data_IF_618169863020
#
_entry.id   IF_618169863020
#
_cell.length_a   1.000
_cell.length_b   1.000
_cell.length_c   1.000
_cell.angle_alpha   90.00
_cell.angle_beta   90.00
_cell.angle_gamma   90.00
#
_symmetry.space_group_name_H-M   'P 1'
#
loop_
_entity.id
_entity.type
_entity.pdbx_description
1 polymer ?
#
# COMPACT_ATOMS: atom_id res chain seq x y z
N UNK A 1 6.22 -13.22 20.90
CA UNK A 1 7.98 -13.79 21.54
C UNK A 1 8.41 -15.11 21.20
N UNK A 2 9.88 -15.82 20.75
CA UNK A 2 9.53 -17.36 20.89
C UNK A 2 9.81 -17.52 22.51
N UNK A 3 9.82 -19.02 22.54
CA UNK A 3 9.55 -19.51 24.28
C UNK A 3 10.72 -19.11 24.51
N UNK A 4 12.12 -19.26 23.62
CA UNK A 4 13.33 -18.58 24.32
C UNK A 4 13.32 -17.27 24.41
N UNK A 5 12.54 -16.46 24.63
CA UNK A 5 12.23 -15.25 25.01
C UNK A 5 12.45 -14.03 23.70
N UNK A 6 13.39 -14.19 22.59
CA UNK A 6 13.39 -13.69 21.28
C UNK A 6 12.74 -12.77 20.99
N UNK A 7 13.36 -11.88 20.56
CA UNK A 7 12.16 -10.74 19.99
C UNK A 7 12.06 -10.75 18.54
N UNK A 8 10.93 -11.38 18.02
CA UNK A 8 10.83 -11.60 16.34
C UNK A 8 9.85 -10.44 16.34
N UNK A 9 10.02 -9.34 15.27
CA UNK A 9 9.11 -8.59 14.68
C UNK A 9 8.55 -8.86 13.26
N UNK A 10 7.29 -8.85 13.09
CA UNK A 10 6.29 -8.98 11.62
C UNK A 10 5.44 -8.17 11.26
N UNK A 11 5.81 -7.54 9.91
CA UNK A 11 5.54 -6.41 9.21
C UNK A 11 4.67 -6.88 8.20
N UNK A 12 3.40 -6.84 8.38
CA UNK A 12 2.05 -7.32 7.66
C UNK A 12 2.49 -6.27 6.36
N UNK A 13 2.52 -6.64 5.26
CA UNK A 13 2.53 -6.04 4.13
C UNK A 13 1.77 -6.03 2.95
N UNK A 14 0.64 -7.16 2.45
CA UNK A 14 0.44 -7.46 1.74
C UNK A 14 -0.79 -8.86 2.11
N UNK A 15 -2.05 -8.71 2.35
CA UNK A 15 -3.04 -9.70 2.20
C UNK A 15 -2.64 -10.81 1.10
N UNK A 16 -2.83 -12.10 1.44
CA UNK A 16 -2.71 -13.30 0.63
C UNK A 16 -4.09 -13.85 0.13
N UNK A 17 -4.82 -14.50 0.52
CA UNK A 17 -6.08 -14.57 -0.06
C UNK A 17 -6.97 -14.91 1.77
N UNK A 18 -7.84 -14.11 1.22
CA UNK A 18 -8.59 -12.84 0.12
C UNK A 18 -7.39 -12.12 0.29
N UNK A 19 -7.22 -10.78 -1.48
CA UNK A 19 -6.59 -10.26 -1.05
C UNK A 19 -6.84 -8.79 -1.19
N UNK A 20 -8.66 -8.78 -0.94
CA UNK A 20 -8.97 -7.60 -0.37
C UNK A 20 -9.07 -6.96 0.54
N UNK A 21 -8.16 -6.14 1.45
CA UNK A 21 -7.91 -5.82 2.32
C UNK A 21 -9.02 -5.51 3.76
N UNK A 22 -10.23 -5.44 3.03
CA UNK A 22 -11.88 -5.03 3.96
C UNK A 22 -11.94 -6.89 4.58
N UNK A 23 -12.06 -7.75 3.29
CA UNK A 23 -12.22 -8.81 3.85
C UNK A 23 -11.13 -9.25 4.68
N UNK A 24 -10.01 -9.29 4.65
CA UNK A 24 -9.23 -9.95 4.78
C UNK A 24 -8.88 -9.39 6.58
N UNK A 25 -9.21 -8.11 6.97
CA UNK A 25 -9.78 -7.86 8.04
C UNK A 25 -10.81 -8.08 8.90
N UNK A 26 -11.43 -8.68 8.36
CA UNK A 26 -12.95 -9.49 8.72
C UNK A 26 -12.49 -11.00 8.76
N UNK A 27 -11.96 -11.54 8.31
CA UNK A 27 -11.16 -12.88 8.86
C UNK A 27 -11.15 -13.43 10.20
N UNK A 28 -11.57 -14.59 10.15
CA UNK A 28 -12.07 -14.99 11.65
C UNK A 28 -11.19 -16.69 11.88
N UNK A 29 -10.69 -16.89 13.12
CA UNK A 29 -9.68 -18.13 12.81
C UNK A 29 -8.35 -18.37 12.68
N UNK A 30 -8.24 -17.71 11.42
CA UNK A 30 -6.90 -18.07 10.27
C UNK A 30 -6.65 -16.17 9.33
N UNK A 31 -5.71 -16.26 8.85
CA UNK A 31 -5.59 -15.42 7.29
C UNK A 31 -4.01 -16.06 7.51
N UNK A 32 -3.36 -15.45 6.30
CA UNK A 32 -2.29 -15.44 5.73
C UNK A 32 -1.91 -13.65 4.94
N UNK A 33 -0.69 -13.64 5.04
CA UNK A 33 -0.32 -12.38 5.13
C UNK A 33 1.42 -12.48 4.59
N UNK A 34 2.16 -11.61 3.57
CA UNK A 34 3.38 -11.59 3.14
C UNK A 34 3.90 -10.50 4.09
N UNK A 35 4.65 -10.83 4.58
CA UNK A 35 5.27 -9.86 5.94
C UNK A 35 6.79 -9.98 6.05
N UNK A 36 7.20 -8.72 6.13
CA UNK A 36 8.77 -8.55 6.38
C UNK A 36 9.41 -9.02 8.31
N UNK A 37 10.35 -9.96 7.56
CA UNK A 37 10.56 -9.97 9.46
C UNK A 37 12.10 -9.89 9.66
N UNK A 38 11.56 -8.81 11.03
CA UNK A 38 12.64 -8.17 12.13
C UNK A 38 13.31 -9.85 12.42
N UNK A 39 14.64 -9.58 12.64
CA UNK A 39 15.32 -10.74 13.63
C UNK A 39 15.14 -12.10 13.12
N UNK A 40 15.17 -12.20 11.39
CA UNK A 40 14.74 -13.34 11.13
C UNK A 40 15.34 -14.66 11.61
N UNK A 41 16.76 -14.02 11.19
CA UNK A 41 18.11 -15.38 11.84
C UNK A 41 17.42 -15.66 13.50
N UNK A 42 16.93 -15.08 14.14
CA UNK A 42 16.19 -16.03 15.19
C UNK A 42 14.78 -16.31 15.86
N UNK A 43 14.78 -16.73 14.37
CA UNK A 43 13.27 -17.52 13.69
C UNK A 43 13.71 -18.30 12.61
N UNK A 44 14.20 -19.87 13.54
CA UNK A 44 15.11 -20.84 12.42
C UNK A 44 13.66 -21.91 12.20
N UNK A 45 12.91 -21.91 13.11
CA UNK A 45 12.10 -23.20 13.39
C UNK A 45 10.55 -22.93 14.13
N UNK A 46 9.73 -23.44 14.02
CA UNK A 46 8.56 -23.61 15.23
C UNK A 46 7.79 -22.22 14.89
N UNK A 47 6.55 -21.89 15.33
CA UNK A 47 5.36 -21.15 15.41
C UNK A 47 6.12 -19.79 16.51
N UNK A 48 5.79 -18.76 16.35
CA UNK A 48 5.48 -17.24 17.20
C UNK A 48 4.09 -17.71 17.96
N UNK A 49 4.34 -17.51 19.63
CA UNK A 49 3.06 -17.37 19.77
C UNK A 49 2.78 -16.09 21.23
N UNK A 50 1.43 -15.69 21.43
CA UNK A 50 1.13 -14.55 22.13
C UNK A 50 0.15 -14.67 22.62
N UNK A 51 0.05 -14.79 24.11
CA UNK A 51 -1.29 -14.96 24.34
C UNK A 51 -1.36 -13.45 25.01
N UNK A 52 -3.02 -13.40 24.76
CA UNK A 52 -3.67 -11.81 25.17
C UNK A 52 -4.77 -11.65 25.38
N UNK A 53 -6.00 -10.71 25.71
CA UNK A 53 -7.27 -10.71 26.37
C UNK A 53 -7.41 -9.54 25.53
N UNK A 54 -8.93 -10.46 24.74
CA UNK A 54 -9.78 -9.63 24.51
C UNK A 54 -11.33 -9.74 24.85
N UNK A 55 -12.17 -8.35 24.99
CA UNK A 55 -13.43 -8.48 25.64
C UNK A 55 -13.30 -9.16 26.94
N UNK A 56 -13.11 -9.61 27.67
CA UNK A 56 -12.68 -10.77 28.58
C UNK A 56 -12.40 -12.14 28.37
N UNK A 57 -12.11 -12.25 27.13
CA UNK A 57 -11.35 -13.96 26.47
C UNK A 57 -9.83 -13.79 26.26
N UNK A 58 -9.40 -15.04 26.64
CA UNK A 58 -7.74 -15.33 26.63
C UNK A 58 -7.99 -16.03 25.57
N UNK A 59 -7.03 -15.25 24.74
CA UNK A 59 -6.79 -16.05 23.27
C UNK A 59 -5.32 -16.31 23.07
N UNK A 60 -4.66 -16.93 22.19
CA UNK A 60 -3.75 -17.36 21.69
C UNK A 60 -3.28 -17.30 20.05
N UNK A 61 -2.65 -16.19 19.91
CA UNK A 61 -2.25 -16.19 18.19
C UNK A 61 -0.66 -16.91 18.23
N UNK A 62 -1.31 -17.36 17.33
CA UNK A 62 0.14 -18.00 16.63
C UNK A 62 0.45 -17.00 15.37
N UNK A 63 1.77 -17.30 14.80
CA UNK A 63 2.50 -16.72 13.57
C UNK A 63 3.28 -18.03 13.13
N UNK A 64 3.32 -18.72 11.64
CA UNK A 64 3.85 -19.96 11.13
C UNK A 64 4.29 -19.36 10.14
N UNK A 65 5.64 -19.38 9.91
CA UNK A 65 6.22 -19.00 8.47
C UNK A 65 6.23 -20.31 7.79
N UNK A 66 5.94 -19.87 6.16
CA UNK A 66 5.79 -21.13 5.30
C UNK A 66 7.20 -21.17 4.81
N UNK A 67 7.68 -22.39 4.69
CA UNK A 67 8.96 -22.29 4.21
C UNK A 67 9.01 -23.22 3.36
N UNK A 68 9.25 -22.56 1.70
CA UNK A 68 9.78 -23.92 0.87
C UNK A 68 8.82 -23.59 -0.39
N UNK A 69 7.42 -22.70 -0.07
CA UNK A 69 6.84 -22.71 -1.52
C UNK A 69 7.28 -21.64 -2.05
N UNK A 70 7.90 -21.67 -3.26
CA UNK A 70 7.96 -20.24 -4.04
C UNK A 70 6.75 -19.70 -4.42
N UNK A 71 6.56 -18.64 -4.19
CA UNK A 71 5.30 -17.93 -4.33
C UNK A 71 5.01 -18.16 -5.89
N UNK A 72 4.09 -18.37 -6.11
CA UNK A 72 3.35 -18.74 -7.49
C UNK A 72 2.97 -17.21 -7.81
N UNK A 73 3.42 -17.62 -9.85
CA UNK A 73 3.98 -16.07 -10.43
C UNK A 73 2.33 -15.78 -9.97
N UNK A 74 1.95 -14.53 -10.09
CA UNK A 74 0.80 -14.05 -10.05
C UNK A 74 0.26 -13.20 -8.53
N UNK A 75 0.61 -13.99 -7.60
CA UNK A 75 -0.02 -13.32 -6.59
C UNK A 75 1.24 -12.31 -5.84
N UNK A 76 2.47 -12.55 -6.31
CA UNK A 76 3.66 -11.28 -5.51
C UNK A 76 4.55 -11.71 -6.58
N UNK A 77 4.82 -12.03 -7.69
CA UNK A 77 5.77 -12.21 -8.86
C UNK A 77 6.88 -10.44 -8.86
N UNK A 78 6.30 -9.89 -8.51
CA UNK A 78 7.46 -8.29 -8.21
C UNK A 78 8.16 -8.20 -7.30
N UNK A 79 7.43 -8.93 -5.84
CA UNK A 79 8.45 -9.49 -4.34
C UNK A 79 9.89 -10.49 -4.69
N UNK A 80 9.47 -11.19 -5.64
CA UNK A 80 10.32 -12.33 -5.18
C UNK A 80 11.81 -12.33 -6.23
N UNK A 81 10.93 -11.68 -7.33
CA UNK A 81 12.60 -11.51 -8.05
C UNK A 81 13.71 -10.15 -7.33
N UNK A 82 13.15 -9.55 -6.37
CA UNK A 82 13.81 -8.31 -5.53
C UNK A 82 15.16 -9.32 -4.75
N UNK A 83 15.53 -10.59 -4.15
CA UNK A 83 16.10 -10.97 -3.27
C UNK A 83 15.68 -10.34 -1.84
N UNK A 84 14.73 -10.10 -1.35
CA UNK A 84 13.67 -9.49 -0.28
C UNK A 84 13.51 -10.48 0.46
N UNK A 85 13.86 -10.16 1.99
CA UNK A 85 13.61 -10.68 2.97
C UNK A 85 11.66 -11.02 3.48
N UNK A 86 11.08 -11.24 2.66
CA UNK A 86 9.68 -11.44 2.70
C UNK A 86 9.22 -13.04 2.55
N UNK A 87 7.96 -13.26 3.87
CA UNK A 87 7.60 -14.39 3.90
C UNK A 87 6.19 -14.54 3.69
N UNK A 88 5.67 -15.46 3.62
CA UNK A 88 4.12 -16.25 3.87
C UNK A 88 4.31 -16.31 5.13
N UNK A 89 3.23 -15.80 6.24
CA UNK A 89 3.04 -16.00 7.38
C UNK A 89 1.83 -16.10 7.89
N UNK A 90 1.43 -17.36 8.30
CA UNK A 90 0.18 -17.83 8.89
C UNK A 90 -0.30 -17.66 10.14
N UNK A 91 -1.26 -16.70 10.35
CA UNK A 91 -1.38 -16.74 11.63
C UNK A 91 -3.27 -17.15 12.06
N UNK A 92 -3.03 -18.13 13.13
CA UNK A 92 -3.90 -18.83 13.75
C UNK A 92 -4.01 -18.11 14.81
N UNK A 93 -5.44 -18.10 15.53
CA UNK A 93 -6.31 -18.12 17.13
C UNK A 93 -7.41 -18.74 17.42
N UNK A 94 -7.49 -19.18 18.34
CA UNK A 94 -8.39 -19.46 19.18
C UNK A 94 -9.60 -19.49 19.54
N UNK A 95 -10.11 -18.50 18.64
CA UNK A 95 -11.75 -17.77 18.71
C UNK A 95 -11.83 -17.20 17.66
N UNK A 96 -13.28 -17.90 16.70
CA UNK A 96 -13.77 -17.53 15.25
C UNK A 96 -14.96 -16.45 15.12
N UNK A 97 -14.94 -15.80 17.24
CA UNK A 97 -16.06 -14.64 17.22
C UNK A 97 -14.91 -13.71 16.93
N UNK A 98 -13.26 -13.62 16.61
CA UNK A 98 -12.81 -12.43 16.87
C UNK A 98 -11.88 -12.27 15.86
N UNK A 99 -12.10 -10.96 14.89
CA UNK A 99 -11.44 -10.81 13.85
C UNK A 99 -10.23 -10.33 13.88
N UNK A 100 -9.19 -10.36 12.73
CA UNK A 100 -8.17 -10.15 12.37
C UNK A 100 -8.10 -8.54 13.02
N UNK A 101 -8.75 -8.03 12.59
CA UNK A 101 -8.37 -6.38 12.82
C UNK A 101 -8.66 -6.15 14.72
N UNK A 102 -9.25 -6.33 15.12
CA UNK A 102 -9.49 -6.91 16.32
C UNK A 102 -7.98 -7.33 17.06
N UNK A 103 -7.77 -8.32 16.51
CA UNK A 103 -6.44 -8.65 17.03
C UNK A 103 -5.54 -7.81 16.99
N UNK A 104 -5.52 -7.03 15.75
CA UNK A 104 -4.33 -5.67 14.96
C UNK A 104 -4.44 -4.73 16.18
N UNK A 105 -5.59 -4.28 16.11
CA UNK A 105 -5.72 -3.37 16.91
C UNK A 105 -5.15 -3.63 18.84
N UNK A 106 -5.32 -5.11 19.19
CA UNK A 106 -4.97 -5.69 20.29
C UNK A 106 -3.56 -5.44 21.21
N UNK A 107 -3.20 -6.35 19.59
CA UNK A 107 -1.51 -6.91 19.84
C UNK A 107 -0.42 -6.36 18.70
N UNK A 108 -0.89 -5.14 17.99
CA UNK A 108 -0.17 -4.63 17.09
C UNK A 108 0.54 -3.68 17.56
N UNK A 109 1.52 -3.19 17.03
CA UNK A 109 2.25 -1.80 16.99
C UNK A 109 1.90 -1.09 16.33
N UNK A 110 1.86 -0.27 15.90
CA UNK A 110 1.77 1.23 14.88
C UNK A 110 2.94 0.98 14.46
N UNK A 111 3.51 0.75 13.53
CA UNK A 111 4.83 1.14 12.92
C UNK A 111 5.38 2.48 12.68
N UNK A 112 6.32 3.15 13.13
CA UNK A 112 6.67 4.43 12.90
C UNK A 112 7.91 4.61 12.22
N UNK A 113 8.32 5.78 11.38
CA UNK A 113 9.51 5.72 11.12
C UNK A 113 10.63 5.58 11.56
N UNK A 114 12.12 4.85 11.28
CA UNK A 114 12.80 4.64 11.88
C UNK A 114 13.90 5.37 11.83
N UNK A 115 13.50 6.67 11.62
CA UNK A 115 14.50 8.03 11.54
C UNK A 115 13.96 8.30 12.91
N UNK A 116 12.97 8.01 13.61
CA UNK A 116 12.60 8.76 15.02
C UNK A 116 13.22 8.08 15.86
N UNK A 117 14.29 7.15 15.80
CA UNK A 117 14.91 6.52 16.84
C UNK A 117 14.43 6.30 18.60
N UNK A 118 13.24 6.14 18.56
CA UNK A 118 12.37 5.95 19.57
C UNK A 118 11.60 4.52 19.15
N UNK A 119 11.10 4.30 20.42
CA UNK A 119 9.35 3.44 20.48
C UNK A 119 8.03 3.60 20.04
N UNK A 120 7.27 3.48 19.31
CA UNK A 120 6.09 3.83 19.10
C UNK A 120 5.47 4.52 20.73
N UNK A 121 4.15 5.08 20.84
CA UNK A 121 3.86 5.50 22.14
C UNK A 121 2.50 6.28 21.88
N UNK A 122 1.38 5.54 22.81
CA UNK A 122 0.01 5.83 22.31
C UNK A 122 -0.04 7.31 21.52
N UNK A 123 0.43 8.26 21.53
CA UNK A 123 -0.27 9.58 21.09
C UNK A 123 0.19 9.62 19.27
N UNK A 124 1.06 8.50 19.25
CA UNK A 124 1.75 8.15 17.84
C UNK A 124 0.19 7.94 17.12
N UNK A 125 -0.36 7.11 17.83
CA UNK A 125 -2.25 6.03 17.04
C UNK A 125 -2.91 7.58 16.60
N UNK A 126 -2.62 8.68 16.76
CA UNK A 126 -3.55 9.89 16.86
C UNK A 126 -2.70 10.79 15.55
N UNK A 127 -1.00 11.07 16.17
CA UNK A 127 -0.79 12.05 15.71
C UNK A 127 0.13 11.34 14.60
N UNK A 128 0.43 10.41 13.89
CA UNK A 128 1.16 9.55 13.29
C UNK A 128 0.05 9.37 12.15
N UNK A 129 -1.41 9.85 11.96
CA UNK A 129 -2.03 9.87 10.55
C UNK A 129 -2.76 11.14 10.61
N UNK A 130 -3.45 11.32 9.49
CA UNK A 130 -3.93 12.04 8.72
C UNK A 130 -5.08 12.30 9.19
N UNK A 131 -5.70 13.33 9.31
CA UNK A 131 -7.41 13.55 9.57
C UNK A 131 -8.54 13.34 8.36
N UNK A 132 -7.82 13.23 7.08
CA UNK A 132 -8.28 12.21 6.20
C UNK A 132 -8.52 10.64 5.57
N UNK A 133 -7.67 10.22 7.20
CA UNK A 133 -7.88 8.52 7.08
C UNK A 133 -8.93 8.34 7.19
N UNK A 134 -9.21 7.12 6.43
CA UNK A 134 -10.68 6.54 6.39
C UNK A 134 -10.35 5.20 6.24
N UNK A 135 -9.76 4.55 4.96
CA UNK A 135 -9.84 3.05 4.86
C UNK A 135 -8.13 2.42 5.46
N UNK A 136 -8.46 1.46 6.32
CA UNK A 136 -7.60 0.89 6.77
C UNK A 136 -6.45 -0.19 5.62
N UNK A 137 -5.42 -0.03 6.30
CA UNK A 137 -4.40 -1.46 4.62
C UNK A 137 -3.31 -0.47 4.27
N UNK A 138 -2.86 0.57 4.95
CA UNK A 138 -1.08 1.52 4.98
C UNK A 138 -0.44 1.07 6.16
N UNK A 139 0.84 0.64 5.73
CA UNK A 139 1.83 0.02 6.70
C UNK A 139 1.99 2.06 7.39
N UNK A 140 2.16 3.35 6.28
CA UNK A 140 2.87 4.08 6.83
C UNK A 140 1.76 5.33 6.49
N UNK A 141 2.02 6.31 7.06
CA UNK A 141 0.94 7.72 6.57
C UNK A 141 1.63 8.23 5.68
N UNK A 142 0.89 8.91 4.94
CA UNK A 142 1.05 9.57 3.57
C UNK A 142 1.96 11.36 4.60
N UNK A 143 2.99 11.28 4.94
CA UNK A 143 3.73 12.11 6.07
C UNK A 143 3.56 13.33 5.64
N UNK A 144 3.71 13.80 4.33
CA UNK A 144 2.48 15.31 3.70
C UNK A 144 1.38 15.55 4.36
N UNK A 145 0.70 14.38 4.52
CA UNK A 145 -0.68 14.69 5.24
C UNK A 145 -0.76 15.12 6.13
N UNK A 146 0.29 15.21 7.33
CA UNK A 146 -0.11 15.02 8.64
C UNK A 146 -0.01 16.85 9.37
N UNK A 147 0.21 17.55 7.97
CA UNK A 147 0.35 18.86 8.53
C UNK A 147 -1.09 19.71 7.62
N UNK A 148 -1.88 18.99 7.72
CA UNK A 148 -3.48 19.57 7.52
C UNK A 148 -4.17 18.88 8.75
N UNK A 149 -5.16 20.35 9.31
CA UNK A 149 -6.09 19.82 10.39
C UNK A 149 -7.52 19.87 10.03
N UNK A 150 -8.64 19.91 10.70
CA UNK A 150 -9.78 20.31 9.86
C UNK A 150 -10.11 21.73 9.97
N UNK A 151 -9.75 22.68 10.53
CA UNK A 151 -9.59 23.43 10.20
C UNK A 151 -8.55 24.17 8.88
N UNK A 152 -7.74 23.85 8.93
CA UNK A 152 -6.74 24.13 7.64
C UNK A 152 -7.73 23.78 6.33
N UNK A 153 -8.46 22.46 6.26
CA UNK A 153 -8.98 22.33 5.70
C UNK A 153 -10.36 22.66 5.06
N UNK A 154 -10.68 23.24 5.94
CA UNK A 154 -12.12 24.44 5.69
C UNK A 154 -11.34 25.60 5.32
N UNK A 155 -10.65 25.86 5.63
CA UNK A 155 -10.35 27.03 5.20
C UNK A 155 -9.84 27.33 3.48
N UNK A 156 -9.42 26.15 3.08
CA UNK A 156 -8.94 25.59 2.17
C UNK A 156 -10.18 25.78 1.45
N UNK A 157 -11.50 25.02 1.29
CA UNK A 157 -13.25 24.84 1.04
C UNK A 157 -13.32 26.67 1.23
N UNK A 158 -13.04 26.81 1.95
CA UNK A 158 -13.58 28.98 2.32
C UNK A 158 -13.28 29.20 0.95
N UNK A 159 -11.90 29.21 0.96
CA UNK A 159 -11.41 29.85 -0.36
C UNK A 159 -11.69 29.54 -1.89
N UNK A 160 -12.64 28.16 -1.63
CA UNK A 160 -13.00 28.10 -2.95
C UNK A 160 -11.81 26.78 -3.99
N UNK A 161 -10.94 26.84 -3.25
CA UNK A 161 -10.59 25.46 -3.88
C UNK A 161 -10.55 23.83 -3.05
N UNK A 162 -11.21 23.90 -5.29
CA UNK A 162 -11.54 21.84 -4.75
C UNK A 162 -10.30 21.20 -4.30
N UNK A 163 -10.70 20.31 -3.56
CA UNK A 163 -9.70 19.40 -2.95
C UNK A 163 -10.62 18.20 -3.53
N UNK A 164 -9.78 17.06 -3.80
CA UNK A 164 -9.77 14.96 -4.42
C UNK A 164 -8.93 14.09 -3.11
N UNK A 165 -9.68 13.27 -3.34
CA UNK A 165 -9.15 12.28 -2.71
C UNK A 165 -8.33 10.78 -3.63
N UNK A 166 -7.36 10.29 -3.05
CA UNK A 166 -6.83 8.90 -3.68
C UNK A 166 -6.88 8.16 -3.01
N UNK A 167 -7.05 6.99 -3.11
CA UNK A 167 -6.70 5.97 -1.70
C UNK A 167 -5.35 5.23 -2.11
N UNK A 168 -4.26 5.46 -1.25
CA UNK A 168 -3.09 4.98 -1.59
C UNK A 168 -3.05 3.85 -0.09
N UNK A 169 -2.52 2.84 -0.89
CA UNK A 169 -1.60 1.65 -0.04
C UNK A 169 -0.37 1.03 0.06
N UNK A 170 0.04 2.25 0.89
CA UNK A 170 1.75 2.22 1.04
C UNK A 170 1.71 1.65 1.89
N UNK A 171 3.14 0.86 1.55
CA UNK A 171 3.23 -0.50 1.97
C UNK A 171 4.87 -0.50 2.76
N UNK A 172 4.94 -1.08 3.53
CA UNK A 172 6.43 -0.98 4.68
C UNK A 172 7.64 -0.86 3.80
N UNK A 173 7.35 -0.98 2.32
CA UNK A 173 8.83 -0.94 1.37
C UNK A 173 9.05 1.01 1.58
N UNK A 174 8.43 1.69 2.05
CA UNK A 174 8.61 3.12 2.35
C UNK A 174 9.71 3.56 3.42
N UNK A 175 9.69 2.26 4.23
CA UNK A 175 10.80 2.07 5.69
C UNK A 175 12.46 1.32 5.22
N UNK A 176 12.52 0.79 3.91
CA UNK A 176 13.44 0.69 3.37
C UNK A 176 14.40 1.77 3.44
N UNK A 177 15.38 1.59 3.47
CA UNK A 177 16.41 2.75 3.25
C UNK A 177 17.20 2.94 1.71
N UNK A 178 17.56 3.72 1.29
CA UNK A 178 18.62 3.42 0.03
C UNK A 178 19.76 2.69 0.73
N UNK A 179 20.02 1.45 -0.28
CA UNK A 179 21.03 0.97 0.25
C UNK A 179 22.44 1.16 -0.97
N UNK A 180 21.82 1.27 -2.61
CA UNK A 180 22.57 0.90 -3.27
C UNK A 180 23.48 2.83 -3.21
N UNK A 181 24.75 2.55 -4.19
CA UNK A 181 25.33 3.61 -4.74
C UNK A 181 25.20 4.37 -5.64
N UNK A 182 24.29 3.50 -6.68
CA UNK A 182 23.86 4.10 -8.13
C UNK A 182 22.16 3.99 -8.16
N UNK A 183 21.51 4.90 -8.78
CA UNK A 183 20.23 5.22 -8.89
C UNK A 183 19.24 3.68 -8.79
N UNK A 184 20.15 3.52 -10.07
CA UNK A 184 19.25 2.21 -11.04
C UNK A 184 19.52 0.49 -10.12
N UNK A 185 20.84 0.84 -9.32
CA UNK A 185 20.87 -0.25 -7.89
C UNK A 185 19.45 -0.28 -6.97
N UNK A 186 18.76 0.89 -7.20
CA UNK A 186 18.01 0.86 -5.99
C UNK A 186 16.27 0.97 -6.76
N UNK A 187 15.42 -0.56 -6.12
CA UNK A 187 14.50 -1.16 -6.44
C UNK A 187 13.26 -0.37 -6.08
N UNK A 188 12.39 0.52 -6.35
CA UNK A 188 11.34 1.03 -5.76
C UNK A 188 10.25 0.13 -6.04
N UNK A 189 9.49 0.30 -4.80
CA UNK A 189 8.34 -1.19 -4.35
C UNK A 189 6.82 -0.58 -4.97
N UNK A 190 6.25 -0.71 -5.53
CA UNK A 190 4.52 -0.81 -6.34
C UNK A 190 4.08 -0.62 -4.86
N UNK A 191 3.42 -0.15 -5.58
CA UNK A 191 2.00 0.18 -4.13
C UNK A 191 0.64 0.46 -5.09
N UNK A 192 -0.32 -0.29 -4.17
CA UNK A 192 -2.12 0.05 -4.71
C UNK A 192 -2.36 1.28 -4.62
N UNK A 193 -2.89 2.11 -6.07
CA UNK A 193 -3.95 3.00 -5.59
C UNK A 193 -5.29 2.59 -6.28
N UNK A 194 -5.76 3.70 -5.67
CA UNK A 194 -7.64 3.44 -6.40
C UNK A 194 -7.82 4.70 -6.56
N UNK A 195 -8.61 5.10 -7.70
CA UNK A 195 -8.60 6.37 -7.90
C UNK A 195 -10.44 6.86 -8.99
N UNK A 196 -11.29 7.29 -8.45
CA UNK A 196 -12.31 7.11 -8.83
C UNK A 196 -12.03 8.09 -9.99
N UNK A 197 -13.56 7.53 -10.85
CA UNK A 197 -14.21 8.36 -11.99
C UNK A 197 -14.35 9.61 -11.91
N UNK A 198 -15.43 9.33 -11.01
CA UNK A 198 -15.12 11.44 -10.57
C UNK A 198 -14.28 12.53 -10.45
N UNK A 199 -13.20 11.91 -9.85
CA UNK A 199 -11.90 12.58 -9.48
C UNK A 199 -11.01 12.65 -11.04
N UNK A 200 -10.93 11.76 -11.67
CA UNK A 200 -10.14 11.94 -12.69
C UNK A 200 -11.12 12.68 -14.28
N UNK A 201 -12.32 12.88 -13.95
CA UNK A 201 -13.44 13.98 -14.33
C UNK A 201 -12.87 15.35 -14.07
N UNK A 202 -12.89 15.29 -12.67
CA UNK A 202 -12.64 16.54 -12.03
C UNK A 202 -11.23 17.29 -12.82
N UNK A 203 -10.04 16.53 -12.88
CA UNK A 203 -8.69 16.35 -13.22
C UNK A 203 -9.15 17.20 -14.87
N UNK A 204 -9.67 16.61 -15.74
CA UNK A 204 -9.94 16.31 -17.06
C UNK A 204 -10.38 18.64 -16.67
N UNK A 205 -11.61 18.95 -15.86
CA UNK A 205 -12.52 19.97 -15.96
C UNK A 205 -11.04 21.41 -15.54
N UNK A 206 -10.39 20.43 -14.73
CA UNK A 206 -9.22 21.99 -14.53
C UNK A 206 -8.23 21.41 -15.09
N UNK A 207 -8.26 21.10 -16.59
CA UNK A 207 -6.81 21.00 -17.50
C UNK A 207 -5.86 20.12 -17.29
N UNK A 208 -6.14 19.52 -16.48
CA UNK A 208 -4.56 18.45 -15.79
C UNK A 208 -4.15 19.13 -14.96
N UNK A 209 -4.34 20.47 -14.47
CA UNK A 209 -3.77 21.20 -13.07
C UNK A 209 -4.13 20.82 -11.88
N UNK A 210 -3.10 20.63 -11.17
CA UNK A 210 -3.01 19.81 -9.95
C UNK A 210 -2.05 20.29 -8.67
N UNK A 211 -2.30 20.37 -7.50
CA UNK A 211 -1.41 20.36 -6.63
C UNK A 211 -1.58 19.31 -5.74
N UNK A 212 -0.31 18.54 -5.57
CA UNK A 212 -0.39 17.22 -5.07
C UNK A 212 0.37 17.66 -4.02
N UNK A 213 -0.29 16.67 -2.91
CA UNK A 213 0.25 16.82 -1.56
C UNK A 213 0.71 15.20 -0.80
N UNK A 214 2.35 15.12 -1.27
CA UNK A 214 2.62 14.04 -1.15
C UNK A 214 3.32 13.57 -2.00
N UNK A 215 4.70 12.57 -1.81
CA UNK A 215 5.28 12.32 -2.76
C UNK A 215 4.52 11.48 -3.79
N UNK A 216 3.95 10.19 -2.80
CA UNK A 216 3.19 9.00 -3.13
C UNK A 216 1.87 9.94 -3.96
N UNK A 217 1.43 10.99 -3.78
CA UNK A 217 0.17 11.53 -4.51
C UNK A 217 0.62 11.91 -6.19
N UNK A 218 2.03 12.13 -5.66
CA UNK A 218 2.63 12.91 -6.98
C UNK A 218 2.72 11.65 -8.32
N UNK A 219 3.50 11.24 -7.55
CA UNK A 219 3.75 9.08 -8.25
C UNK A 219 2.06 8.85 -9.07
N UNK A 220 1.27 8.97 -7.77
CA UNK A 220 -0.31 8.35 -8.33
C UNK A 220 -0.36 8.89 -9.66
N UNK A 221 0.02 10.43 -9.61
CA UNK A 221 -0.72 11.42 -10.84
C UNK A 221 -0.19 11.01 -12.33
N UNK A 222 1.23 11.26 -12.21
CA UNK A 222 2.10 10.91 -13.22
C UNK A 222 1.99 9.51 -13.36
N UNK A 223 1.76 8.35 -12.52
CA UNK A 223 1.65 7.36 -13.05
C UNK A 223 -0.30 6.63 -13.94
N UNK A 224 -0.56 7.19 -13.74
CA UNK A 224 -1.91 7.63 -14.24
C UNK A 224 -1.71 8.11 -15.84
N UNK A 225 -0.78 9.49 -15.75
CA UNK A 225 -0.46 9.88 -17.81
C UNK A 225 0.02 8.41 -18.59
N UNK A 226 1.33 7.52 -17.77
CA UNK A 226 1.30 6.42 -18.29
C UNK A 226 0.44 5.24 -18.92
N UNK A 227 -0.32 5.05 -17.55
CA UNK A 227 -1.64 4.05 -17.65
C UNK A 227 -2.23 4.70 -18.68
N UNK A 228 -2.51 5.87 -19.09
CA UNK A 228 -3.10 6.22 -20.01
C UNK A 228 -2.82 6.58 -21.51
N UNK A 229 -1.55 6.66 -22.01
CA UNK A 229 -0.66 6.49 -23.03
C UNK A 229 -0.74 5.15 -23.35
N UNK A 230 -0.27 4.04 -22.73
CA UNK A 230 -0.89 2.80 -22.90
C UNK A 230 -2.26 2.13 -23.40
N UNK A 231 -3.35 2.87 -22.60
CA UNK A 231 -4.82 2.75 -23.18
C UNK A 231 -4.55 3.21 -24.88
N UNK A 232 -3.83 4.07 -24.80
CA UNK A 232 -4.29 5.28 -26.06
C UNK A 232 -3.41 3.92 -27.44
N UNK A 233 -2.78 3.44 -26.67
CA UNK A 233 -1.73 2.55 -27.39
C UNK A 233 -2.33 1.60 -27.36
N UNK A 234 -2.88 0.95 -26.63
CA UNK A 234 -3.55 -0.62 -26.34
C UNK A 234 -4.77 -0.66 -25.85
N UNK A 235 -5.70 -0.24 -26.55
CA UNK A 235 -7.03 -0.01 -26.33
C UNK A 235 -7.65 -1.38 -25.34
N UNK A 236 -7.06 -2.88 -25.84
CA UNK A 236 -7.77 -3.61 -25.42
C UNK A 236 -6.63 -4.10 -24.35
N UNK A 237 -5.97 -3.25 -23.22
CA UNK A 237 -5.22 -3.46 -22.35
C UNK A 237 -6.48 -3.74 -21.17
N UNK A 238 -5.49 -5.21 -19.97
CA UNK A 238 -6.75 -5.23 -19.32
C UNK A 238 -6.33 -4.42 -17.96
N UNK A 239 -7.22 -4.45 -16.63
CA UNK A 239 -6.74 -3.93 -15.28
C UNK A 239 -5.00 -4.26 -15.03
N UNK A 240 -4.87 -5.84 -15.25
CA UNK A 240 -3.71 -6.08 -15.16
C UNK A 240 -2.11 -5.86 -15.76
N UNK A 241 -2.71 -4.86 -16.99
CA UNK A 241 -1.72 -4.35 -17.73
C UNK A 241 -1.27 -2.88 -17.31
N UNK A 242 -2.50 -2.23 -16.86
CA UNK A 242 -2.05 -1.27 -15.98
C UNK A 242 -1.07 -0.57 -14.97
N UNK A 243 -0.23 -0.98 -14.94
CA UNK A 243 0.95 -0.66 -14.08
C UNK A 243 2.13 0.11 -14.95
N UNK A 244 2.78 1.00 -13.82
CA UNK A 244 3.61 1.45 -14.23
C UNK A 244 4.79 1.01 -13.78
N UNK A 245 6.28 0.44 -14.82
CA UNK A 245 7.09 0.31 -13.57
C UNK A 245 8.51 1.26 -13.16
N UNK A 246 9.28 1.00 -12.77
CA UNK A 246 10.27 1.97 -12.18
C UNK A 246 11.13 2.58 -13.56
N UNK A 247 11.21 2.44 -14.71
CA UNK A 247 12.31 2.93 -15.42
C UNK A 247 10.82 2.79 -16.76
N UNK A 248 10.34 2.63 -16.95
CA UNK A 248 8.85 2.25 -17.99
C UNK A 248 8.72 4.34 -18.29
N UNK A 249 8.93 5.39 -17.64
CA UNK A 249 8.68 6.75 -18.02
C UNK A 249 9.83 6.91 -19.11
N UNK A 250 10.82 6.37 -18.59
CA UNK A 250 12.51 6.64 -19.58
C UNK A 250 12.61 5.87 -20.81
N UNK A 251 12.11 4.78 -20.61
CA UNK A 251 12.04 3.92 -21.32
C UNK A 251 11.05 4.50 -23.05
N UNK A 252 9.90 4.67 -22.89
CA UNK A 252 8.91 5.00 -23.20
C UNK A 252 9.56 5.87 -23.77
N UNK A 253 10.11 7.23 -23.51
CA UNK A 253 11.00 8.20 -24.03
C UNK A 253 11.55 8.53 -24.62
N UNK A 254 12.42 7.24 -24.73
CA UNK A 254 14.00 6.64 -25.02
C UNK A 254 13.32 6.06 -26.59
N UNK A 255 12.45 4.96 -26.85
CA UNK A 255 11.75 4.43 -27.62
C UNK A 255 11.46 5.28 -28.94
N UNK A 256 11.00 6.47 -28.84
CA UNK A 256 10.91 7.83 -29.35
C UNK A 256 9.12 7.54 -30.64
N UNK A 257 8.09 7.15 -28.99
CA UNK A 257 6.89 6.83 -30.31
C UNK A 257 5.65 7.18 -29.15
N UNK A 258 5.87 6.90 -27.76
CA UNK A 258 3.81 6.24 -27.65
C UNK A 258 4.13 7.54 -26.60
N UNK A 259 4.90 8.44 -26.00
CA UNK A 259 4.68 9.70 -25.25
C UNK A 259 4.90 10.94 -25.95
N UNK A 260 5.51 10.80 -26.85
CA UNK A 260 5.49 12.14 -28.02
C UNK A 260 4.32 12.63 -28.75
N UNK A 261 3.77 13.97 -27.82
CA UNK A 261 2.57 14.81 -28.51
C UNK A 261 1.72 14.17 -27.86
N UNK A 262 0.84 13.10 -26.84
CA UNK A 262 0.34 12.55 -26.00
C UNK A 262 0.10 13.82 -24.81
N UNK A 263 -1.11 14.54 -24.81
CA UNK A 263 -1.20 15.82 -23.78
C UNK A 263 -1.76 14.98 -22.30
N UNK A 264 -1.37 15.62 -21.44
CA UNK A 264 -2.17 15.26 -20.44
C UNK A 264 -3.60 14.18 -20.16
N UNK A 265 -4.28 15.39 -20.09
CA UNK A 265 -5.51 15.35 -20.29
C UNK A 265 -6.22 13.93 -21.52
N UNK A 266 -5.72 13.94 -23.11
CA UNK A 266 -5.86 13.18 -23.24
C UNK A 266 -5.39 11.60 -22.97
N UNK A 267 -4.71 11.30 -22.19
CA UNK A 267 -4.28 10.25 -21.40
C UNK A 267 -5.17 9.81 -20.26
N UNK A 268 -5.83 11.00 -19.75
CA UNK A 268 -6.54 11.12 -18.34
C UNK A 268 -8.28 10.44 -19.43
N UNK A 269 -8.27 11.33 -20.48
CA UNK A 269 -9.73 10.92 -21.20
C UNK A 269 -9.66 9.49 -21.39
N UNK A 270 -8.32 8.79 -21.74
CA UNK A 270 -8.45 7.57 -21.90
C UNK A 270 -8.72 6.24 -21.13
N UNK A 271 -8.29 6.94 -19.72
CA UNK A 271 -9.12 6.12 -18.65
C UNK A 271 -10.41 6.61 -18.09
N UNK A 272 -10.81 7.27 -18.40
CA UNK A 272 -11.88 7.37 -18.32
C UNK A 272 -12.85 6.75 -19.24
N UNK A 273 -12.75 6.20 -20.55
CA UNK A 273 -13.43 6.20 -21.38
C UNK A 273 -13.11 4.41 -20.87
N UNK A 274 -12.26 3.65 -20.73
CA UNK A 274 -11.86 2.58 -20.10
C UNK A 274 -12.67 2.22 -19.28
N UNK A 275 -12.90 2.85 -18.25
CA UNK A 275 -13.64 2.82 -16.99
C UNK A 275 -15.01 2.50 -18.12
N UNK A 276 -15.59 3.73 -18.74
CA UNK A 276 -16.90 3.24 -19.11
C UNK A 276 -17.51 1.87 -19.75
N UNK A 277 -16.16 1.88 -20.80
CA UNK A 277 -16.07 1.10 -21.83
C UNK A 277 -16.18 -0.85 -21.29
N UNK A 278 -15.90 -1.10 -19.71
CA UNK A 278 -15.66 -1.84 -19.16
C UNK A 278 -17.00 -1.54 -17.65
N UNK A 279 -17.72 -0.51 -17.60
CA UNK A 279 -18.71 -0.31 -16.50
C UNK A 279 -17.54 -0.18 -15.08
N UNK A 280 -17.07 0.51 -15.21
CA UNK A 280 -15.85 0.61 -13.52
C UNK A 280 -16.30 1.82 -13.06
N UNK A 281 -16.35 2.29 -11.67
CA UNK A 281 -16.58 2.88 -11.08
C UNK A 281 -15.04 3.94 -10.50
N UNK A 282 -13.89 3.06 -10.44
CA UNK A 282 -12.83 2.94 -10.30
C UNK A 282 -11.51 2.68 -11.03
N UNK A 283 -10.44 3.04 -10.74
CA UNK A 283 -9.04 2.25 -11.00
C UNK A 283 -8.43 2.26 -10.06
#
# INVERSE_FOLDING_TARGET
RKETGALIEVFLMEPAAPTDYELMFQTAGHCSWLCMIGNLKKWKEGSLRRDFEIKGHKLTLSATMRRGEALEPGAASVVAKGGGTNYWVDFDWDNEQVSFAEILETVGELPIPPYLNRATEESDKITYQTVYSKIKGSVAAPTAGLHFTDAVLQDIDRHGIEREEVTLHVGAGTFKPVKSLEIEGHRMHTEYIVVHRHTLEKLLRHGCEVIAVGTTSVRTIESLYYMGVRLLAHPEATEDDLHVNQWEPYELAEDGGLVDGVLPCQAIQAIVDYLDRNGLEAL
#
